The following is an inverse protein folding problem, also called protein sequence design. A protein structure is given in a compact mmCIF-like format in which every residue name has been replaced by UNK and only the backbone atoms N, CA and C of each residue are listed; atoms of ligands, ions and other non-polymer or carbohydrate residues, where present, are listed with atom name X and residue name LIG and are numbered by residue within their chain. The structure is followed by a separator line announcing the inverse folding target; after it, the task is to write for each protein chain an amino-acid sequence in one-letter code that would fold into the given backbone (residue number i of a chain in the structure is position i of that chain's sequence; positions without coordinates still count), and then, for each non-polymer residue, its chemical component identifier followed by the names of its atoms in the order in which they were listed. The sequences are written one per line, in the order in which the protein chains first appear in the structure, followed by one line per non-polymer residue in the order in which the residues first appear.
data_IF_159001658514
#
_entry.id   IF_159001658514
#
_cell.length_a   1.000
_cell.length_b   1.000
_cell.length_c   1.000
_cell.angle_alpha   90.00
_cell.angle_beta   90.00
_cell.angle_gamma   90.00
#
_symmetry.space_group_name_H-M   'P 1'
#
loop_
_entity.id
_entity.type
_entity.pdbx_description
1 polymer ?
#
# COMPACT_ATOMS: atom_id res chain seq x y z
N UNK A 1 8.59 -8.56 14.91
CA UNK A 1 8.92 -7.92 16.13
C UNK A 1 8.43 -9.19 17.29
N UNK A 2 7.66 -10.17 16.74
CA UNK A 2 7.88 -11.34 17.07
C UNK A 2 7.00 -12.05 16.27
N UNK A 3 7.11 -13.17 15.62
CA UNK A 3 7.25 -14.00 15.34
C UNK A 3 7.54 -14.38 13.91
N UNK A 4 8.05 -12.89 12.97
CA UNK A 4 8.73 -12.79 12.00
C UNK A 4 9.84 -12.32 11.66
N UNK A 5 10.87 -12.25 13.15
CA UNK A 5 11.40 -11.44 12.77
C UNK A 5 11.97 -9.94 13.08
N UNK A 6 11.11 -9.22 12.44
CA UNK A 6 11.31 -7.98 11.85
C UNK A 6 11.29 -6.94 13.09
N UNK A 7 12.41 -5.99 13.03
CA UNK A 7 12.46 -4.48 13.92
C UNK A 7 11.09 -4.01 13.90
N UNK A 8 10.02 -3.92 13.14
CA UNK A 8 8.95 -3.21 12.96
C UNK A 8 7.71 -3.78 12.80
N UNK A 9 6.41 -3.08 12.11
CA UNK A 9 5.35 -3.52 11.30
C UNK A 9 5.81 -3.31 9.75
N UNK A 10 5.36 -4.86 8.81
CA UNK A 10 5.58 -4.60 7.86
C UNK A 10 5.17 -3.32 6.71
N UNK A 11 4.48 -3.12 7.18
CA UNK A 11 4.15 -1.61 5.71
C UNK A 11 4.48 -0.57 6.53
N UNK A 12 4.92 0.67 5.84
CA UNK A 12 4.72 2.13 6.17
C UNK A 12 3.82 2.77 6.74
N UNK A 13 2.62 2.57 6.24
CA UNK A 13 1.53 3.12 6.42
C UNK A 13 0.29 2.22 6.62
N UNK A 14 -0.65 2.14 7.24
CA UNK A 14 -2.03 1.35 7.25
C UNK A 14 -3.15 2.30 6.88
N UNK A 15 -4.38 2.35 6.42
CA UNK A 15 -5.10 2.69 6.36
C UNK A 15 -6.58 1.89 6.72
N UNK A 16 -7.56 3.20 7.65
CA UNK A 16 -8.42 2.38 8.33
C UNK A 16 -9.79 2.84 7.42
N UNK A 17 -10.62 1.25 7.61
CA UNK A 17 -12.38 2.27 6.75
C UNK A 17 -12.85 2.86 7.79
N UNK A 18 -12.11 4.04 9.12
CA UNK A 18 -12.60 5.18 9.10
C UNK A 18 -11.88 6.25 8.14
N UNK A 19 -11.25 5.83 7.81
CA UNK A 19 -10.43 7.18 6.20
C UNK A 19 -9.38 7.81 7.03
N UNK A 20 -8.74 6.88 8.41
CA UNK A 20 -7.60 7.79 8.90
C UNK A 20 -6.45 6.71 8.07
N UNK A 21 -5.48 7.67 8.08
CA UNK A 21 -4.14 7.18 7.71
C UNK A 21 -3.12 6.54 9.03
N UNK A 22 -2.61 5.73 9.35
CA UNK A 22 -1.69 5.12 10.59
C UNK A 22 -0.42 4.90 9.93
N UNK A 23 0.59 5.85 10.54
CA UNK A 23 2.09 5.55 10.53
C UNK A 23 2.54 4.06 10.74
N UNK A 24 2.93 3.24 9.81
CA UNK A 24 3.86 1.77 10.48
C UNK A 24 5.12 2.31 10.43
N UNK A 25 5.99 2.01 9.92
CA UNK A 25 7.22 2.51 9.53
C UNK A 25 7.42 4.02 9.14
N UNK A 26 6.08 4.21 8.48
CA UNK A 26 6.63 5.80 7.91
C UNK A 26 7.12 6.20 7.06
N UNK A 27 8.06 7.73 6.60
CA UNK A 27 8.58 7.78 5.41
C UNK A 27 9.92 7.58 5.34
N UNK A 28 10.70 7.26 4.32
CA UNK A 28 12.35 6.78 4.35
C UNK A 28 12.78 5.63 4.72
N UNK A 29 11.84 5.05 5.62
CA UNK A 29 11.98 3.73 6.32
C UNK A 29 12.08 2.53 5.00
N UNK A 30 12.84 1.53 5.16
CA UNK A 30 12.51 0.28 4.10
C UNK A 30 11.71 -0.70 4.95
N UNK A 31 10.63 -1.24 4.37
CA UNK A 31 9.52 -1.79 4.50
C UNK A 31 10.08 -3.60 4.94
N UNK A 32 8.97 -4.24 4.90
CA UNK A 32 9.26 -5.69 5.40
C UNK A 32 7.73 -6.24 4.49
N UNK A 33 6.86 -5.69 3.59
CA UNK A 33 5.98 -6.00 3.07
C UNK A 33 6.27 -6.73 2.00
N UNK A 34 6.94 -6.78 1.11
CA UNK A 34 7.54 -7.22 -0.34
C UNK A 34 8.80 -7.45 -0.46
N UNK A 35 9.59 -9.09 0.07
CA UNK A 35 10.79 -9.09 -0.76
C UNK A 35 11.16 -8.80 -2.07
N UNK A 36 12.51 -8.21 -2.16
CA UNK A 36 12.80 -7.30 -3.81
C UNK A 36 11.63 -6.26 -3.79
N UNK A 37 11.08 -5.67 -3.57
CA UNK A 37 10.52 -4.27 -3.18
C UNK A 37 10.45 -3.41 -2.14
N UNK A 38 10.65 -3.95 -0.79
CA UNK A 38 10.78 -3.29 0.51
C UNK A 38 11.84 -2.06 0.21
N UNK A 39 13.05 -2.05 -0.52
CA UNK A 39 14.14 -1.09 -0.30
C UNK A 39 13.87 0.02 -1.35
N UNK A 40 12.78 0.15 -2.66
CA UNK A 40 12.46 0.72 -3.78
C UNK A 40 11.29 1.29 -3.54
N UNK A 41 10.22 1.11 -2.76
CA UNK A 41 8.78 1.14 -2.36
C UNK A 41 8.09 1.37 -1.31
N UNK A 42 6.87 1.95 -1.14
CA UNK A 42 5.99 2.37 0.18
C UNK A 42 4.94 1.81 0.25
N UNK A 43 4.62 0.63 1.20
CA UNK A 43 3.60 -0.57 1.57
C UNK A 43 2.55 0.49 2.12
N UNK A 44 2.03 0.23 1.48
CA UNK A 44 0.32 1.02 2.11
C UNK A 44 -0.75 -0.37 2.42
N UNK A 45 -0.66 -1.11 3.59
CA UNK A 45 -1.95 -2.00 3.95
C UNK A 45 -3.34 -0.74 3.94
N UNK A 46 -4.46 -1.24 3.83
CA UNK A 46 -5.54 -1.08 3.70
C UNK A 46 -6.63 -2.60 4.75
N UNK A 47 -6.51 -1.93 6.00
CA UNK A 47 -7.31 -2.50 7.40
C UNK A 47 -8.27 -3.37 6.64
N UNK A 48 -8.10 -4.80 6.33
CA UNK A 48 -9.75 -5.45 5.88
C UNK A 48 -9.31 -6.60 4.97
N UNK A 49 -10.47 -7.19 4.83
CA UNK A 49 -10.10 -8.17 3.77
C UNK A 49 -11.06 -7.97 2.25
N UNK A 50 -9.96 -7.67 1.33
CA UNK A 50 -11.21 -7.09 -0.08
C UNK A 50 -11.11 -7.66 -0.77
N UNK A 51 -11.47 -9.39 -0.63
CA UNK A 51 -11.46 -10.76 -1.55
C UNK A 51 -12.56 -10.08 -2.28
N UNK A 52 -13.93 -10.05 -1.67
CA UNK A 52 -15.39 -9.93 -2.29
C UNK A 52 -16.22 -8.69 -2.21
N UNK A 53 -15.39 -7.14 -1.51
CA UNK A 53 -15.90 -6.43 -1.47
C UNK A 53 -14.53 -5.44 -1.73
N UNK A 54 -14.75 -4.13 -2.14
CA UNK A 54 -13.78 -2.63 -1.97
C UNK A 54 -14.04 -2.19 -0.76
N UNK A 55 -12.48 -1.92 -0.18
CA UNK A 55 -12.93 -0.54 1.04
C UNK A 55 -13.76 0.15 1.41
N UNK A 56 -14.35 1.18 2.10
CA UNK A 56 -14.86 1.93 1.99
C UNK A 56 -14.78 3.39 1.28
N UNK A 57 -15.42 3.92 0.76
CA UNK A 57 -14.87 5.51 0.17
C UNK A 57 -14.03 6.44 1.12
N UNK A 58 -14.02 6.10 2.23
CA UNK A 58 -13.24 6.83 3.01
C UNK A 58 -11.55 6.40 3.33
N UNK A 59 -11.64 5.14 3.19
CA UNK A 59 -10.11 4.72 3.14
C UNK A 59 -9.59 4.75 1.58
N UNK A 60 -10.51 4.56 0.63
CA UNK A 60 -9.94 4.93 -0.95
C UNK A 60 -9.46 6.47 -0.89
N UNK A 61 -10.45 7.20 -0.05
CA UNK A 61 -9.47 8.51 -0.29
C UNK A 61 -8.89 8.83 0.50
N UNK A 62 -8.42 8.25 1.67
CA UNK A 62 -7.38 8.02 2.47
C UNK A 62 -5.75 7.44 2.06
N UNK A 63 -6.28 6.52 0.92
CA UNK A 63 -5.30 5.91 0.58
C UNK A 63 -4.94 7.10 -0.87
N UNK A 64 -5.59 7.31 -1.61
CA UNK A 64 -5.28 8.21 -2.55
C UNK A 64 -4.46 9.65 -1.77
N UNK A 65 -4.93 10.25 -0.50
CA UNK A 65 -4.14 11.63 -0.24
C UNK A 65 -3.23 11.13 0.05
N UNK A 66 -2.74 9.95 0.47
CA UNK A 66 -1.52 9.70 1.19
C UNK A 66 -0.39 9.49 0.14
N UNK A 67 -0.81 8.94 -1.16
CA UNK A 67 -0.23 8.87 -2.30
C UNK A 67 0.05 10.63 -3.01
N UNK A 68 -0.90 10.89 -2.80
CA UNK A 68 -0.42 12.45 -2.95
C UNK A 68 0.00 13.20 -2.39
N UNK A 69 0.40 13.23 -1.27
CA UNK A 69 0.93 13.40 0.28
C UNK A 69 2.54 12.96 -0.08
N UNK A 70 2.96 11.74 -0.01
CA UNK A 70 3.72 11.26 -0.44
C UNK A 70 4.90 11.81 -1.94
N UNK A 71 3.74 12.35 -2.56
CA UNK A 71 4.67 12.65 -3.60
C UNK A 71 4.71 14.15 -3.24
N UNK A 72 4.08 15.06 -2.81
CA UNK A 72 3.91 16.50 -2.64
C UNK A 72 5.40 16.53 -2.09
N UNK A 73 5.79 15.62 -1.22
CA UNK A 73 6.61 15.47 0.02
C UNK A 73 7.93 15.18 -0.52
N UNK A 74 7.66 14.44 -1.67
CA UNK A 74 9.27 14.05 -2.51
C UNK A 74 9.15 12.63 -1.59
N UNK A 75 8.51 12.06 -0.84
CA UNK A 75 8.49 10.59 -0.29
C UNK A 75 8.50 9.26 -1.53
N UNK A 76 7.49 10.03 -2.27
CA UNK A 76 6.95 8.72 -3.65
C UNK A 76 7.79 9.64 -4.81
N UNK A 77 8.28 9.27 -5.90
CA UNK A 77 8.58 9.93 -7.23
C UNK A 77 7.24 10.36 -7.88
N UNK A 78 7.38 11.57 -8.82
CA UNK A 78 6.13 12.12 -9.26
C UNK A 78 5.86 10.66 -10.34
N UNK A 79 6.74 9.79 -11.05
CA UNK A 79 6.27 9.55 -12.33
C UNK A 79 6.43 7.71 -11.53
N UNK A 80 6.10 7.57 -10.14
CA UNK A 80 6.19 6.06 -9.49
C UNK A 80 4.98 5.26 -10.19
N UNK A 81 5.15 4.23 -9.64
CA UNK A 81 4.43 2.77 -9.94
C UNK A 81 3.16 2.50 -9.19
N UNK A 82 2.13 2.58 -9.68
CA UNK A 82 0.81 2.08 -8.22
C UNK A 82 1.16 0.19 -8.83
N UNK A 83 1.13 -0.76 -7.85
CA UNK A 83 0.93 -1.85 -8.24
C UNK A 83 0.05 -2.65 -6.91
N UNK A 84 0.03 -3.61 -6.96
CA UNK A 84 -1.29 -4.81 -6.09
C UNK A 84 0.00 -5.55 -5.29
N UNK A 85 -0.36 -6.05 -4.41
CA UNK A 85 0.87 -6.64 -3.27
C UNK A 85 0.81 -7.83 -3.98
N UNK A 86 -0.07 -8.25 -5.19
CA UNK A 86 0.21 -9.42 -5.62
C UNK A 86 1.06 -9.62 -6.23
N UNK A 87 1.33 -8.29 -7.55
CA UNK A 87 2.18 -8.52 -8.49
C UNK A 87 3.67 -8.03 -7.66
N UNK A 88 4.03 -8.02 -6.83
CA UNK A 88 5.31 -7.95 -5.80
C UNK A 88 5.46 -9.26 -5.56
N UNK A 89 4.91 -10.13 -4.74
CA UNK A 89 5.34 -11.50 -4.24
C UNK A 89 3.98 -12.26 -3.88
N UNK A 90 4.38 -13.47 -4.45
CA UNK A 90 2.98 -14.63 -4.08
C UNK A 90 1.76 -14.37 -3.63
N UNK A 91 1.31 -13.42 -3.13
CA UNK A 91 0.29 -13.25 -2.32
C UNK A 91 -1.14 -12.85 -2.98
N UNK A 92 -2.52 -13.16 -2.07
CA UNK A 92 -3.42 -12.98 -2.53
C UNK A 92 -4.03 -11.68 -2.45
N UNK A 93 -2.86 -11.15 -1.46
CA UNK A 93 -3.63 -9.21 -1.17
C UNK A 93 -3.33 -8.20 -2.34
N UNK A 94 -4.22 -7.39 -2.58
CA UNK A 94 -4.95 -6.66 -1.76
C UNK A 94 -6.48 -7.31 -1.40
N UNK A 95 -6.44 -8.27 -2.44
CA UNK A 95 -8.01 -9.20 -2.66
C UNK A 95 -8.36 -8.45 -3.78
N UNK A 96 -9.23 -9.58 -4.89
CA UNK A 96 -9.55 -9.43 -5.92
C UNK A 96 -10.43 -7.99 -6.00
N UNK A 97 -11.61 -7.60 -5.27
CA UNK A 97 -12.44 -6.98 -5.59
C UNK A 97 -11.77 -5.46 -5.49
N UNK A 98 -10.59 -5.43 -4.30
CA UNK A 98 -9.74 -4.34 -4.34
C UNK A 98 -8.88 -4.00 -5.47
N UNK A 99 -8.42 -5.42 -5.57
CA UNK A 99 -7.23 -5.44 -7.15
C UNK A 99 -7.72 -4.52 -8.33
N UNK A 100 -9.03 -4.84 -8.24
CA UNK A 100 -9.65 -4.54 -9.63
C UNK A 100 -10.23 -2.74 -9.81
N UNK A 101 -10.43 -2.98 -8.04
CA UNK A 101 -9.88 -1.26 -8.01
C UNK A 101 -9.06 -0.58 -7.96
N UNK A 102 -7.98 -0.64 -7.85
CA UNK A 102 -6.72 -0.08 -8.01
C UNK A 102 -5.93 0.05 -8.91
N UNK A 103 -6.51 -0.94 -10.09
CA UNK A 103 -6.78 -0.70 -11.78
C UNK A 103 -7.01 0.40 -12.61
N UNK A 104 -8.06 1.00 -11.81
CA UNK A 104 -8.57 1.68 -12.36
C UNK A 104 -7.63 3.43 -11.69
N UNK A 105 -7.30 3.56 -10.65
CA UNK A 105 -6.38 4.75 -10.51
C UNK A 105 -5.44 4.84 -11.12
N UNK A 106 -4.91 6.03 -11.21
CA UNK A 106 -3.79 6.93 -12.20
C UNK A 106 -2.23 6.17 -11.38
N UNK A 107 -1.26 5.94 -12.28
CA UNK A 107 -0.27 5.01 -12.09
C UNK A 107 -0.21 3.64 -12.03
N UNK A 108 -1.46 3.23 -12.29
CA UNK A 108 -1.25 1.72 -12.07
C UNK A 108 -0.87 1.37 -13.36
N UNK A 109 0.51 -0.10 -12.90
CA UNK A 109 1.60 -0.17 -14.08
C UNK A 109 0.85 -2.19 -13.75
N UNK A 110 0.23 -2.83 -15.21
CA UNK A 110 -0.19 -3.74 -15.15
C UNK A 110 1.18 -4.95 -15.66
N UNK A 111 2.42 -4.18 -16.12
CA UNK A 111 3.31 -5.28 -16.19
C UNK A 111 4.50 -5.23 -15.16
N UNK A 112 4.23 -5.48 -13.99
CA UNK A 112 4.90 -5.57 -13.00
C UNK A 112 4.65 -7.20 -12.58
#
# INVERSE_FOLDING_TARGET
MDGNGWADIGYNFLVGENGAAYEGRGWGRQGAHAPGYNDRSVGMGVMGTFTNGIPNAAARTAARNLITCGVSLGHIASNYWLIGHRQAVATACPGNAFFNEIRTWPRFNPNV
#
